data_IF_235395316081
#
_entry.id   IF_235395316081
#
_cell.length_a   1.000
_cell.length_b   1.000
_cell.length_c   1.000
_cell.angle_alpha   90.00
_cell.angle_beta   90.00
_cell.angle_gamma   90.00
#
_symmetry.space_group_name_H-M   'P 1'
#
loop_
_entity.id
_entity.type
_entity.pdbx_description
1 polymer ?
#
# COMPACT_ATOMS: atom_id res chain seq x y z
N UNK A 1 -1.02 1.53 10.14
CA UNK A 1 -0.94 1.05 11.81
C UNK A 1 0.29 1.59 11.85
N UNK A 2 1.41 1.47 11.15
CA UNK A 2 2.78 1.99 11.92
C UNK A 2 2.70 3.67 12.13
N UNK A 3 2.13 4.28 11.40
CA UNK A 3 2.04 5.97 11.69
C UNK A 3 1.61 6.17 13.02
N UNK A 4 -0.30 5.44 13.26
CA UNK A 4 -0.72 5.78 14.10
C UNK A 4 -0.57 5.23 15.50
N UNK A 5 0.17 3.60 15.38
CA UNK A 5 0.09 2.96 17.01
C UNK A 5 1.71 2.84 16.87
N UNK A 6 2.46 2.93 16.29
CA UNK A 6 3.81 2.54 16.41
C UNK A 6 4.19 1.01 15.82
N UNK A 7 3.32 0.61 15.43
CA UNK A 7 2.98 -1.11 14.84
C UNK A 7 4.14 -1.70 13.95
N UNK A 8 5.41 -2.33 14.45
CA UNK A 8 6.48 -3.20 13.81
C UNK A 8 5.72 -4.52 13.03
N UNK A 9 6.22 -4.08 11.82
CA UNK A 9 6.31 -5.39 10.62
C UNK A 9 7.60 -5.64 10.39
N UNK A 10 7.51 -6.90 9.45
CA UNK A 10 9.14 -7.17 9.00
C UNK A 10 8.15 -7.02 6.99
N UNK A 11 9.51 -6.98 6.32
CA UNK A 11 8.60 -7.10 5.24
C UNK A 11 9.79 -8.37 4.16
N UNK A 12 9.43 -9.00 3.35
CA UNK A 12 11.00 -9.59 2.22
C UNK A 12 10.56 -8.98 1.03
N UNK A 13 11.84 -9.39 0.14
CA UNK A 13 11.79 -8.89 -1.25
C UNK A 13 11.55 -10.20 -1.91
N UNK A 14 9.60 -10.65 -2.16
CA UNK A 14 9.08 -12.05 -2.85
C UNK A 14 9.74 -12.57 -3.82
N UNK A 15 11.28 -11.70 -5.05
CA UNK A 15 10.95 -12.29 -5.94
C UNK A 15 12.78 -12.26 -5.43
N UNK A 16 13.49 -12.10 -4.40
CA UNK A 16 14.40 -12.19 -4.20
C UNK A 16 15.34 -13.26 -2.51
N UNK A 17 14.24 -14.11 -2.06
CA UNK A 17 14.04 -14.53 -0.99
C UNK A 17 14.84 -15.22 -0.84
N UNK A 18 15.92 -15.81 -1.42
CA UNK A 18 17.25 -16.44 -1.42
C UNK A 18 18.33 -15.21 -1.10
N UNK A 19 18.21 -14.11 -1.52
CA UNK A 19 19.62 -13.30 -1.85
C UNK A 19 19.95 -12.88 -0.48
N UNK A 20 20.98 -12.61 0.21
CA UNK A 20 21.44 -12.69 1.96
C UNK A 20 21.02 -10.99 1.98
N UNK A 21 21.10 -10.64 2.83
CA UNK A 21 20.20 -9.04 2.97
C UNK A 21 21.79 -8.64 2.81
N UNK A 22 21.83 -7.02 2.55
CA UNK A 22 23.21 -6.48 1.71
C UNK A 22 22.87 -5.12 2.11
N UNK A 23 21.92 -4.45 2.66
CA UNK A 23 21.46 -3.50 3.16
C UNK A 23 20.58 -2.60 4.54
N UNK A 24 21.00 -1.79 5.40
CA UNK A 24 19.44 -1.42 6.34
C UNK A 24 19.16 -0.47 5.11
N UNK A 25 17.79 -0.52 5.33
CA UNK A 25 16.92 0.85 4.62
C UNK A 25 15.73 1.12 5.78
N UNK A 26 15.02 2.65 4.57
CA UNK A 26 13.66 2.84 5.32
C UNK A 26 12.75 2.14 4.23
N UNK A 27 11.89 1.96 4.92
CA UNK A 27 10.59 1.58 3.36
C UNK A 27 9.19 2.43 3.87
N UNK A 28 9.60 3.70 3.14
CA UNK A 28 8.35 4.63 2.86
C UNK A 28 7.46 4.20 1.99
N UNK A 29 6.31 5.14 2.27
CA UNK A 29 4.90 5.13 1.15
C UNK A 29 5.70 6.22 0.08
N UNK A 30 4.40 6.75 -0.41
CA UNK A 30 4.26 7.24 -1.85
C UNK A 30 3.42 9.24 -1.04
N UNK A 31 2.92 8.75 0.05
CA UNK A 31 2.16 10.01 0.54
C UNK A 31 3.14 11.42 0.76
N UNK A 32 2.92 12.10 0.42
CA UNK A 32 3.16 13.73 0.68
C UNK A 32 3.86 13.94 1.97
N UNK A 33 3.95 13.23 2.96
CA UNK A 33 4.16 13.53 4.60
C UNK A 33 5.40 12.50 4.61
N UNK A 34 5.99 13.14 5.93
CA UNK A 34 7.36 12.58 6.69
C UNK A 34 7.07 11.58 7.25
N UNK A 35 5.84 11.30 7.53
CA UNK A 35 5.21 10.20 8.61
C UNK A 35 5.13 9.14 7.70
N UNK A 36 4.67 9.21 6.51
CA UNK A 36 4.20 8.02 5.59
C UNK A 36 5.58 6.75 5.36
N UNK A 37 6.22 6.25 6.75
CA UNK A 37 6.78 5.23 6.68
C UNK A 37 6.40 4.02 7.35
N UNK A 38 6.24 2.68 6.33
CA UNK A 38 6.27 1.06 6.65
C UNK A 38 6.83 0.79 7.73
N UNK A 39 8.12 0.57 7.67
CA UNK A 39 9.14 0.31 8.13
C UNK A 39 10.21 1.01 8.58
N UNK A 40 11.05 1.03 9.45
CA UNK A 40 12.30 1.76 9.59
C UNK A 40 13.59 0.73 9.94
N UNK A 41 14.64 1.34 9.29
CA UNK A 41 15.95 -0.32 9.41
C UNK A 41 15.80 -1.26 9.64
N UNK A 42 14.91 -1.62 8.21
CA UNK A 42 15.16 -3.05 8.03
C UNK A 42 15.97 -3.51 6.89
N UNK A 43 17.06 -4.50 7.34
CA UNK A 43 17.68 -5.36 6.59
C UNK A 43 17.15 -5.84 5.30
N UNK A 44 17.68 -5.28 4.16
CA UNK A 44 17.34 -6.04 2.77
C UNK A 44 18.15 -6.82 1.92
N UNK A 45 18.08 -7.67 0.78
CA UNK A 45 18.91 -7.59 0.06
C UNK A 45 18.77 -6.48 -0.65
N UNK A 46 19.69 -6.15 -1.68
CA UNK A 46 19.90 -4.90 -2.90
C UNK A 46 18.75 -4.90 -3.64
N UNK A 47 18.20 -3.80 -3.48
CA UNK A 47 16.68 -3.62 -3.46
C UNK A 47 16.37 -2.74 -5.17
N UNK A 48 15.54 -3.11 -6.14
CA UNK A 48 15.98 -2.05 -7.48
C UNK A 48 14.53 -1.73 -8.09
N UNK A 49 14.06 -0.82 -8.75
CA UNK A 49 12.64 -0.60 -9.23
C UNK A 49 12.50 -1.66 -10.36
N UNK A 50 11.18 -2.17 -9.56
CA UNK A 50 10.79 -3.34 -10.16
C UNK A 50 10.03 -4.37 -8.80
N UNK A 51 11.41 -4.68 -7.98
CA UNK A 51 11.01 -5.44 -6.84
C UNK A 51 9.76 -5.31 -6.31
N UNK A 52 9.24 -6.89 -5.66
CA UNK A 52 8.17 -7.20 -5.22
C UNK A 52 8.37 -6.87 -3.61
N UNK A 53 8.17 -5.96 -2.92
CA UNK A 53 8.00 -5.93 -1.15
C UNK A 53 7.10 -6.57 -0.92
N UNK A 54 7.00 -7.64 0.14
CA UNK A 54 5.62 -8.00 0.68
C UNK A 54 6.21 -7.43 2.16
N UNK A 55 4.77 -6.99 2.82
CA UNK A 55 4.63 -6.57 4.40
C UNK A 55 3.76 -7.75 4.83
N UNK A 56 3.80 -8.53 5.66
CA UNK A 56 3.68 -9.48 6.82
C UNK A 56 2.28 -8.99 7.42
N UNK A 57 1.97 -9.91 8.07
CA UNK A 57 0.60 -9.62 9.32
C UNK A 57 -0.41 -8.36 8.76
N UNK A 58 -0.21 -8.43 7.53
CA UNK A 58 -1.50 -7.57 6.79
C UNK A 58 -2.74 -7.71 7.27
N UNK A 59 -3.03 -8.22 7.70
CA UNK A 59 -4.17 -9.27 7.38
C UNK A 59 -5.53 -8.43 8.11
N UNK A 60 -5.21 -8.24 9.54
CA UNK A 60 -6.16 -7.38 10.04
C UNK A 60 -6.24 -6.28 10.21
N UNK A 61 -6.84 -5.04 10.33
CA UNK A 61 -7.26 -3.89 10.69
C UNK A 61 -6.37 -3.01 9.53
N UNK A 62 -5.82 -3.39 8.86
CA UNK A 62 -5.00 -2.55 7.67
C UNK A 62 -6.12 -1.77 6.60
N UNK A 63 -6.23 -2.96 5.79
CA UNK A 63 -7.79 -3.13 4.68
C UNK A 63 -9.16 -1.82 5.30
N UNK A 64 -9.53 -2.49 6.53
CA UNK A 64 -10.33 -1.60 7.30
C UNK A 64 -10.12 -0.03 7.96
N UNK A 65 -8.53 -0.07 7.75
CA UNK A 65 -8.27 1.45 8.11
C UNK A 65 -7.52 2.09 7.15
N UNK A 66 -7.81 1.65 5.90
CA UNK A 66 -7.54 2.36 4.43
C UNK A 66 -8.35 3.33 4.22
N UNK A 67 -7.53 4.44 3.58
CA UNK A 67 -7.96 5.92 2.95
C UNK A 67 -7.94 5.87 1.63
N UNK A 68 -8.58 7.03 1.46
CA UNK A 68 -8.38 7.74 0.11
C UNK A 68 -7.10 9.11 -0.25
N UNK A 69 -6.61 8.95 1.13
CA UNK A 69 -5.36 9.87 1.41
C UNK A 69 -5.01 10.62 0.18
N UNK A 70 -4.47 11.57 -0.49
CA UNK A 70 -4.40 12.32 -1.19
C UNK A 70 -4.70 11.51 -2.75
N UNK A 71 -5.95 11.43 -2.99
CA UNK A 71 -7.14 11.01 -3.77
C UNK A 71 -6.17 9.25 -4.53
N UNK A 72 -5.71 8.51 -3.29
CA UNK A 72 -4.94 7.12 -3.82
C UNK A 72 -6.11 6.53 -3.88
N UNK A 73 -6.35 5.51 -4.66
CA UNK A 73 -7.43 4.42 -5.09
C UNK A 73 -7.21 3.18 -3.69
N UNK A 74 -8.28 2.78 -3.00
CA UNK A 74 -7.80 1.12 -2.02
C UNK A 74 -7.24 0.60 -3.39
N UNK A 75 -6.36 -0.14 -2.77
CA UNK A 75 -6.07 -1.52 -3.33
C UNK A 75 -7.09 -2.86 -3.18
N UNK A 76 -7.22 -3.79 -4.54
CA UNK A 76 -7.65 -4.61 -4.26
C UNK A 76 -6.69 -5.77 -3.09
N UNK A 77 -7.86 -6.94 -2.88
CA UNK A 77 -7.88 -8.28 -1.79
C UNK A 77 -7.78 -9.02 -2.72
N UNK A 78 -7.19 -10.38 -2.53
CA UNK A 78 -7.01 -11.09 -3.37
C UNK A 78 -6.97 -12.53 -2.22
N UNK A 79 -8.04 -13.28 -2.36
CA UNK A 79 -7.77 -14.83 -1.65
C UNK A 79 -6.95 -15.52 -2.45
N UNK A 80 -6.11 -16.55 -2.14
CA UNK A 80 -5.45 -17.48 -2.52
C UNK A 80 -5.50 -18.73 -1.22
N UNK A 81 -5.64 -20.05 -2.45
CA UNK A 81 -5.97 -21.20 -1.93
C UNK A 81 -6.21 -22.26 -3.34
N UNK A 82 -5.63 -23.91 -2.97
CA UNK A 82 -5.87 -24.87 -3.98
C UNK A 82 -5.53 -24.21 -5.37
N UNK A 83 -4.42 -23.89 -5.53
CA UNK A 83 -3.89 -22.87 -6.94
C UNK A 83 -4.25 -22.22 -7.55
N UNK A 84 -5.37 -21.42 -6.87
CA UNK A 84 -6.19 -20.29 -7.18
C UNK A 84 -5.86 -19.40 -6.88
N UNK A 85 -6.00 -18.11 -7.58
CA UNK A 85 -6.25 -16.24 -7.11
C UNK A 85 -7.30 -15.85 -7.62
N UNK A 86 -8.59 -15.69 -6.48
CA UNK A 86 -9.54 -14.69 -6.87
C UNK A 86 -9.80 -13.09 -5.79
N UNK A 87 -10.31 -12.38 -6.81
CA UNK A 87 -10.04 -10.90 -6.29
C UNK A 87 -11.78 -11.23 -5.57
N UNK A 88 -11.40 -10.68 -4.20
CA UNK A 88 -12.83 -10.59 -3.40
C UNK A 88 -13.10 -9.51 -2.88
N UNK A 89 -11.72 -8.23 -3.26
CA UNK A 89 -12.42 -6.99 -2.96
C UNK A 89 -11.72 -6.17 -4.48
N UNK A 90 -12.22 -5.66 -5.24
CA UNK A 90 -12.23 -5.01 -6.25
C UNK A 90 -11.09 -3.71 -6.08
N UNK A 91 -10.06 -3.23 -6.85
CA UNK A 91 -9.09 -2.41 -6.58
C UNK A 91 -10.22 -1.07 -6.87
N UNK A 92 -10.30 0.14 -6.24
CA UNK A 92 -10.92 1.74 -6.59
C UNK A 92 -10.22 2.03 -7.96
N UNK A 93 -11.24 2.75 -8.91
CA UNK A 93 -10.51 3.53 -9.85
C UNK A 93 -10.85 4.94 -9.35
N UNK A 94 -9.96 5.42 -10.38
CA UNK A 94 -10.46 7.13 -10.11
C UNK A 94 -11.79 7.51 -10.00
N UNK A 95 -12.64 7.14 -10.44
CA UNK A 95 -14.13 7.51 -11.00
C UNK A 95 -14.53 6.74 -9.61
N UNK A 96 -14.51 6.08 -8.79
CA UNK A 96 -14.96 5.56 -7.78
C UNK A 96 -14.59 6.61 -6.77
N UNK A 97 -13.32 7.76 -6.52
CA UNK A 97 -12.98 8.77 -5.68
C UNK A 97 -13.89 9.86 -6.28
N UNK A 98 -14.48 10.04 -7.40
CA UNK A 98 -15.40 11.33 -7.74
C UNK A 98 -16.66 11.32 -7.81
N UNK A 99 -17.13 10.16 -7.53
CA UNK A 99 -18.55 9.61 -7.59
C UNK A 99 -19.51 10.52 -6.66
N UNK A 100 -18.86 11.48 -5.99
CA UNK A 100 -19.59 12.28 -4.76
C UNK A 100 -19.21 13.44 -5.28
N UNK A 101 -18.04 13.80 -6.37
CA UNK A 101 -17.68 15.76 -6.20
C UNK A 101 -18.84 15.79 -7.55
N UNK A 102 -19.49 16.97 -6.82
CA UNK A 102 -20.41 17.66 -7.96
C UNK A 102 -19.61 19.32 -8.03
N UNK A 103 -20.01 19.60 -9.24
CA UNK A 103 -19.23 20.95 -9.98
C UNK A 103 -20.73 21.51 -9.67
N UNK A 104 -20.18 22.98 -8.69
CA UNK A 104 -21.35 23.63 -8.79
C UNK A 104 -21.50 24.51 -10.04
N UNK A 105 -22.97 24.66 -10.00
CA UNK A 105 -23.66 25.03 -10.84
C UNK A 105 -22.96 26.35 -11.94
N UNK A 106 -22.79 27.24 -10.91
CA UNK A 106 -22.44 28.82 -11.26
C UNK A 106 -21.28 28.85 -11.72
N UNK A 107 -20.21 27.65 -12.27
CA UNK A 107 -18.89 27.27 -12.85
C UNK A 107 -19.21 26.98 -14.10
N UNK A 108 -20.76 26.45 -14.41
CA UNK A 108 -20.58 26.11 -15.31
C UNK A 108 -20.80 26.95 -17.28
N UNK A 109 -21.09 28.18 -16.89
CA UNK A 109 -21.52 28.78 -17.74
C UNK A 109 -20.67 30.41 -17.62
N UNK A 110 -19.43 30.39 -17.81
CA UNK A 110 -17.92 31.53 -17.93
C UNK A 110 -17.79 30.80 -19.89
#
# INVERSE_FOLDING_TARGET
RPITYQSQYIAVVANKMSAPNAETVTVAGKHCESGDVLIKDIKLPSCEPGDCLVVTATGAYNYSMASNYNRVPRPAAVLVGNGEANVIIQRETYQDLLQKDRLPERLLNN
#
